data_IF_210837002714
#
_entry.id   IF_210837002714
#
_cell.length_a   1.000
_cell.length_b   1.000
_cell.length_c   1.000
_cell.angle_alpha   90.00
_cell.angle_beta   90.00
_cell.angle_gamma   90.00
#
_symmetry.space_group_name_H-M   'P 1'
#
loop_
_entity.id
_entity.type
_entity.pdbx_description
1 polymer ?
#
# COMPACT_ATOMS: atom_id res chain seq x y z
N UNK A 1 -13.09 -13.08 3.63
CA UNK A 1 -12.21 -13.61 3.08
C UNK A 1 -11.04 -12.24 3.76
N UNK A 2 -10.09 -13.08 4.76
CA UNK A 2 -9.36 -12.24 5.29
C UNK A 2 -7.90 -11.74 4.57
N UNK A 3 -8.29 -10.14 4.42
CA UNK A 3 -7.58 -8.96 3.62
C UNK A 3 -6.12 -8.90 4.81
N UNK A 4 -5.46 -9.08 4.11
CA UNK A 4 -4.12 -8.65 4.77
C UNK A 4 -3.64 -7.64 5.13
N UNK A 5 -2.76 -7.40 5.79
CA UNK A 5 -1.84 -6.35 6.74
C UNK A 5 -1.16 -5.72 5.63
N UNK A 6 -1.15 -4.74 5.26
CA UNK A 6 -0.93 -3.46 4.78
C UNK A 6 0.33 -3.22 4.62
N UNK A 7 1.14 -4.14 6.43
CA UNK A 7 2.16 -3.97 7.39
C UNK A 7 2.29 -5.49 6.94
N UNK A 8 2.01 -6.09 6.09
CA UNK A 8 2.53 -7.24 5.69
C UNK A 8 4.18 -7.70 4.77
N UNK A 9 4.13 -6.41 3.98
CA UNK A 9 5.32 -6.53 2.87
C UNK A 9 6.15 -5.64 3.20
N UNK A 10 7.51 -6.20 2.82
CA UNK A 10 8.76 -5.22 3.15
C UNK A 10 8.96 -3.97 1.98
N UNK A 11 9.74 -3.59 1.63
CA UNK A 11 10.11 -2.58 0.74
C UNK A 11 9.74 -3.29 -0.76
N UNK A 12 10.98 -4.43 -0.63
CA UNK A 12 11.14 -5.01 -2.01
C UNK A 12 10.01 -6.16 -2.40
N UNK A 13 9.23 -6.30 -1.54
CA UNK A 13 7.84 -7.53 -1.40
C UNK A 13 6.63 -6.16 -2.18
N UNK A 14 6.99 -4.71 -1.72
CA UNK A 14 5.85 -4.08 -2.29
C UNK A 14 6.46 -3.42 -3.86
N UNK A 15 7.70 -3.67 -4.05
CA UNK A 15 8.16 -3.34 -5.37
C UNK A 15 7.51 -4.31 -6.31
N UNK A 16 7.51 -5.52 -5.97
CA UNK A 16 7.48 -6.72 -6.61
C UNK A 16 6.01 -6.60 -6.88
N UNK A 17 5.01 -6.55 -5.86
CA UNK A 17 3.80 -6.78 -5.84
C UNK A 17 3.20 -5.31 -6.86
N UNK A 18 3.75 -4.56 -6.62
CA UNK A 18 3.14 -3.57 -7.34
C UNK A 18 3.78 -3.70 -9.51
N UNK A 19 4.40 -4.15 -9.76
CA UNK A 19 4.76 -4.93 -11.31
C UNK A 19 3.51 -6.18 -11.30
N UNK A 20 3.42 -6.62 -10.95
CA UNK A 20 2.44 -7.71 -10.80
C UNK A 20 0.94 -7.31 -11.05
N UNK A 21 0.56 -6.35 -10.23
CA UNK A 21 -0.68 -5.41 -10.03
C UNK A 21 -0.68 -4.52 -11.41
N UNK A 22 0.18 -4.36 -12.14
CA UNK A 22 0.75 -3.32 -13.20
C UNK A 22 0.59 -1.41 -12.97
N UNK A 23 1.53 -2.18 -11.41
CA UNK A 23 1.71 -0.34 -11.21
C UNK A 23 3.26 -0.23 -11.42
N UNK A 24 3.59 1.11 -11.08
CA UNK A 24 4.86 1.38 -10.79
C UNK A 24 5.78 1.10 -9.56
N UNK A 25 6.82 0.60 -9.54
CA UNK A 25 7.71 -0.17 -8.24
C UNK A 25 7.75 1.13 -7.58
N UNK A 26 7.94 2.37 -8.05
CA UNK A 26 8.27 3.26 -7.04
C UNK A 26 7.48 4.11 -6.48
N UNK A 27 6.22 3.61 -6.59
CA UNK A 27 5.04 3.69 -5.77
C UNK A 27 5.18 3.05 -4.09
N UNK A 28 6.06 2.38 -4.06
CA UNK A 28 6.41 1.64 -2.79
C UNK A 28 7.21 2.23 -2.15
N UNK A 29 7.74 3.34 -2.42
CA UNK A 29 8.59 4.00 -1.30
C UNK A 29 7.52 5.03 -0.88
N UNK A 30 6.97 5.78 -1.68
CA UNK A 30 5.38 6.56 -1.28
C UNK A 30 4.54 5.84 -0.33
N UNK A 31 4.24 4.49 -0.30
CA UNK A 31 3.71 3.75 0.36
C UNK A 31 4.22 3.51 1.80
N UNK A 32 5.59 3.13 1.62
CA UNK A 32 6.44 3.19 2.95
C UNK A 32 6.14 4.56 3.15
N UNK A 33 6.55 5.70 3.09
CA UNK A 33 6.39 6.95 3.89
C UNK A 33 5.05 6.90 4.60
N UNK A 34 3.74 6.76 3.99
CA UNK A 34 3.16 6.64 4.54
C UNK A 34 2.38 6.19 6.01
N UNK A 35 2.67 4.67 5.61
CA UNK A 35 2.33 3.50 7.01
C UNK A 35 3.47 3.84 7.91
N UNK A 36 5.29 4.23 8.01
CA UNK A 36 6.08 3.89 8.80
C UNK A 36 6.17 5.53 9.12
N UNK A 37 6.19 6.38 8.22
CA UNK A 37 6.26 8.23 8.88
C UNK A 37 5.23 8.55 9.22
N UNK A 38 3.84 8.78 8.22
CA UNK A 38 2.83 9.45 8.89
C UNK A 38 1.84 8.30 9.47
N UNK A 39 2.23 7.43 9.47
CA UNK A 39 1.22 6.46 10.32
C UNK A 39 -0.37 6.39 10.00
N UNK A 40 -0.63 6.97 8.36
CA UNK A 40 -2.22 6.59 8.28
C UNK A 40 -2.67 5.11 8.62
N UNK A 41 -3.73 5.85 9.01
CA UNK A 41 -5.12 4.94 9.60
C UNK A 41 -6.06 3.97 8.30
N UNK A 42 -6.14 4.89 7.30
CA UNK A 42 -6.87 4.48 5.83
C UNK A 42 -5.91 5.06 4.59
N UNK A 43 -5.98 4.20 3.71
CA UNK A 43 -5.55 4.01 2.32
C UNK A 43 -6.12 5.22 2.25
N UNK A 44 -7.45 5.88 1.81
CA UNK A 44 -7.14 6.89 1.23
C UNK A 44 -6.59 8.52 1.82
N UNK A 45 -6.35 8.44 2.69
CA UNK A 45 -5.16 8.88 3.32
C UNK A 45 -3.71 9.79 2.36
N UNK A 46 -3.46 8.25 1.33
CA UNK A 46 -2.19 8.32 0.64
C UNK A 46 -2.71 9.23 -0.65
N UNK A 47 -2.73 10.74 -0.54
CA UNK A 47 -3.01 11.50 -1.81
C UNK A 47 -2.15 11.73 -2.50
N UNK A 48 -1.41 11.09 -2.34
CA UNK A 48 0.04 11.30 -3.78
C UNK A 48 -0.22 10.02 -4.28
N UNK A 49 -0.99 8.94 -4.29
CA UNK A 49 -0.97 7.65 -4.76
C UNK A 49 -2.31 7.81 -5.42
N UNK A 50 -2.75 7.15 -7.15
CA UNK A 50 -3.64 7.51 -8.10
C UNK A 50 -5.22 7.01 -7.25
N UNK A 51 -6.26 7.78 -7.66
CA UNK A 51 -7.58 6.78 -7.29
C UNK A 51 -7.38 5.39 -7.62
N UNK A 52 -7.19 4.95 -8.61
CA UNK A 52 -6.77 3.42 -9.00
C UNK A 52 -5.64 2.74 -8.63
N UNK A 53 -4.98 3.03 -7.98
CA UNK A 53 -4.12 2.65 -6.83
C UNK A 53 -4.73 2.51 -5.07
N UNK A 54 -5.29 3.35 -5.07
CA UNK A 54 -5.81 3.34 -3.18
C UNK A 54 -6.86 2.24 -3.32
N UNK A 55 -7.30 1.78 -4.69
CA UNK A 55 -8.88 0.98 -5.03
C UNK A 55 -8.27 -0.51 -4.82
N UNK A 56 -7.00 -0.32 -5.77
CA UNK A 56 -6.68 -1.67 -6.36
C UNK A 56 -5.80 -2.09 -3.96
N UNK A 57 -5.17 -1.25 -3.98
CA UNK A 57 -5.19 -1.10 -2.20
C UNK A 57 -5.98 -1.40 -1.16
N UNK A 58 -7.04 -1.30 -1.15
CA UNK A 58 -8.48 -0.87 -0.39
C UNK A 58 -8.98 -2.80 -0.64
N UNK A 59 -9.04 -3.05 -2.09
CA UNK A 59 -9.10 -4.15 -2.10
C UNK A 59 -8.59 -5.75 -1.87
N UNK A 60 -7.36 -5.42 -1.27
CA UNK A 60 -6.38 -6.49 -0.97
C UNK A 60 -5.69 -6.48 0.13
N UNK A 61 -5.89 -5.16 0.82
CA UNK A 61 -4.63 -4.98 2.09
C UNK A 61 -6.20 -3.83 3.24
N UNK A 62 -5.64 -4.22 4.59
CA UNK A 62 -6.36 -3.54 5.63
C UNK A 62 -5.17 -2.85 6.32
N UNK A 63 -5.64 -1.59 6.77
CA UNK A 63 -4.48 -0.62 7.40
C UNK A 63 -4.26 -1.18 9.13
N UNK A 64 -4.25 -2.41 9.48
CA UNK A 64 -4.01 -2.61 10.58
C UNK A 64 -3.05 -3.07 10.98
N UNK A 65 -2.37 -2.87 12.15
CA UNK A 65 -1.32 -3.16 12.77
C UNK A 65 -1.77 -4.50 13.41
N UNK A 66 -1.71 -5.83 13.11
CA UNK A 66 -1.51 -6.94 13.75
C UNK A 66 -1.20 -6.24 15.65
#
# INVERSE_FOLDING_TARGET
MDQKSIYSLNLEDWKVWLKENKQQAFRANQIFDWLYKKRVTEISQMSNLSKDLQAVLNDRFNVTTL
#
